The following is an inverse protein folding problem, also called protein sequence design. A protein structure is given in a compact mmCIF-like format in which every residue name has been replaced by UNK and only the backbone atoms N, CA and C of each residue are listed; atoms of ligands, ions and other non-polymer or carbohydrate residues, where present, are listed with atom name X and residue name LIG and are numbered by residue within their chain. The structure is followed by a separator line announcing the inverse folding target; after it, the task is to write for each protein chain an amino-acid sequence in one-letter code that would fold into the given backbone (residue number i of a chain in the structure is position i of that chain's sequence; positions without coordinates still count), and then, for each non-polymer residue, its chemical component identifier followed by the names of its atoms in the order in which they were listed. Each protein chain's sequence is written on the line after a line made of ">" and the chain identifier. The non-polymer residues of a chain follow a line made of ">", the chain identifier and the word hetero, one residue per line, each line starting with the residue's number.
data_IF_023698266328
#
_entry.id   IF_023698266328
#
_cell.length_a   1.000
_cell.length_b   1.000
_cell.length_c   1.000
_cell.angle_alpha   90.00
_cell.angle_beta   90.00
_cell.angle_gamma   90.00
#
_symmetry.space_group_name_H-M   'P 1'
#
loop_
_entity.id
_entity.type
_entity.pdbx_description
1 polymer ?
#
# COMPACT_ATOMS: atom_id res chain seq x y z
N UNK A 1 -6.39 -5.95 -12.02
CA UNK A 1 -5.96 -5.24 -10.64
C UNK A 1 -6.96 -4.81 -9.40
N UNK A 2 -6.25 -4.51 -8.11
CA UNK A 2 -7.30 -4.57 -7.12
C UNK A 2 -7.94 -3.51 -6.75
N UNK A 3 -7.18 -1.93 -7.77
CA UNK A 3 -7.98 -0.96 -7.67
C UNK A 3 -8.66 -0.47 -9.31
N UNK A 4 -10.33 -0.43 -8.55
CA UNK A 4 -10.74 -0.36 -9.84
C UNK A 4 -10.79 1.17 -10.32
N UNK A 5 -10.56 1.76 -11.19
CA UNK A 5 -10.27 3.29 -11.15
C UNK A 5 -11.36 3.90 -12.29
N UNK A 6 -11.84 3.24 -12.64
CA UNK A 6 -12.89 3.83 -14.29
C UNK A 6 -13.60 4.60 -13.79
N UNK A 7 -13.64 5.39 -12.59
CA UNK A 7 -15.03 6.08 -12.46
C UNK A 7 -14.70 7.36 -10.97
N UNK A 8 -13.73 7.12 -9.99
CA UNK A 8 -13.78 7.06 -8.89
C UNK A 8 -12.57 6.88 -8.18
N UNK A 9 -11.85 7.93 -7.36
CA UNK A 9 -10.77 7.41 -6.32
C UNK A 9 -10.85 5.83 -5.67
N UNK A 10 -10.01 4.94 -5.41
CA UNK A 10 -10.83 3.82 -4.79
C UNK A 10 -10.32 3.86 -3.30
N UNK A 11 -11.33 4.03 -1.98
CA UNK A 11 -11.22 4.06 -0.56
C UNK A 11 -10.43 2.60 -0.64
N UNK A 12 -9.13 3.06 -0.16
CA UNK A 12 -8.46 2.19 0.76
C UNK A 12 -8.67 2.52 2.15
N UNK A 13 -8.89 1.15 3.08
CA UNK A 13 -9.29 1.43 4.19
C UNK A 13 -8.46 0.41 5.14
N UNK A 14 -7.10 1.12 5.64
CA UNK A 14 -6.07 0.35 6.84
C UNK A 14 -6.73 -0.76 7.52
N UNK A 15 -6.48 -1.64 8.16
CA UNK A 15 -6.84 -2.56 9.66
C UNK A 15 -4.93 -3.06 10.05
N UNK A 16 -4.93 -2.62 11.12
CA UNK A 16 -3.95 -3.06 11.88
C UNK A 16 -3.92 -3.82 13.01
N UNK A 17 -5.10 -4.54 13.60
CA UNK A 17 -5.20 -5.73 13.95
C UNK A 17 -4.10 -5.97 14.99
N UNK A 18 -3.54 -6.47 15.96
CA UNK A 18 -2.43 -7.51 16.41
C UNK A 18 -3.41 -8.67 16.98
N UNK A 19 -4.09 -8.83 16.48
CA UNK A 19 -4.82 -10.51 16.76
C UNK A 19 -5.09 -11.01 15.17
N UNK A 20 -5.28 -12.00 14.87
CA UNK A 20 -6.31 -12.63 13.60
C UNK A 20 -7.42 -12.42 13.79
N UNK A 21 -8.22 -12.86 14.86
CA UNK A 21 -9.08 -12.25 15.38
C UNK A 21 -9.81 -10.75 15.20
N UNK A 22 -9.23 -9.68 16.10
CA UNK A 22 -9.33 -8.44 15.48
C UNK A 22 -9.06 -8.04 14.33
N UNK A 23 -7.97 -8.27 13.37
CA UNK A 23 -8.07 -8.06 12.13
C UNK A 23 -9.38 -8.75 10.97
N UNK A 24 -9.77 -10.23 11.52
CA UNK A 24 -11.06 -9.96 10.67
C UNK A 24 -12.40 -9.70 10.69
N UNK A 25 -12.18 -8.96 12.45
CA UNK A 25 -13.71 -8.13 12.80
C UNK A 25 -13.40 -6.49 11.87
N UNK A 26 -12.04 -6.17 12.00
CA UNK A 26 -11.68 -4.75 11.27
C UNK A 26 -11.76 -5.55 9.67
N UNK A 27 -11.39 -6.31 8.94
CA UNK A 27 -12.22 -6.25 7.45
C UNK A 27 -13.47 -6.46 7.46
N UNK A 28 -14.22 -6.94 8.44
CA UNK A 28 -15.59 -7.13 8.47
C UNK A 28 -16.18 -5.71 8.06
N UNK A 29 -15.86 -4.69 9.19
CA UNK A 29 -16.18 -3.15 9.81
C UNK A 29 -15.68 -2.68 8.54
N UNK A 30 -14.65 -2.57 7.73
CA UNK A 30 -14.31 -1.90 6.47
C UNK A 30 -14.87 -2.03 5.47
N UNK A 31 -15.58 -3.55 4.92
CA UNK A 31 -16.00 -4.03 4.09
C UNK A 31 -17.04 -3.16 4.06
N UNK A 32 -18.02 -3.27 5.32
CA UNK A 32 -19.54 -2.99 5.69
C UNK A 32 -19.63 -0.94 5.56
N UNK A 33 -18.61 -0.81 5.99
CA UNK A 33 -18.54 0.89 5.59
C UNK A 33 -18.03 0.94 4.18
N UNK A 34 -17.81 0.58 3.33
CA UNK A 34 -17.65 0.16 1.99
C UNK A 34 -16.59 0.83 1.58
N UNK A 35 -15.18 0.29 1.98
CA UNK A 35 -14.02 0.06 1.43
C UNK A 35 -13.97 -0.72 0.09
N UNK A 36 -13.47 -0.28 -0.85
CA UNK A 36 -13.05 -0.37 -2.36
C UNK A 36 -11.93 -1.14 -2.02
N UNK A 37 -10.76 -0.97 -1.43
CA UNK A 37 -9.62 -2.15 -1.20
C UNK A 37 -9.54 -2.03 0.67
N UNK A 38 -8.93 -3.20 1.55
CA UNK A 38 -8.44 -3.14 2.51
C UNK A 38 -7.31 -2.85 2.44
N UNK A 39 -6.18 -2.24 2.88
CA UNK A 39 -5.35 -2.33 3.64
C UNK A 39 -4.67 -3.21 4.63
N UNK A 40 -4.15 -4.57 4.76
CA UNK A 40 -3.43 -4.72 5.74
C UNK A 40 -2.37 -4.56 6.27
N UNK A 41 -1.96 -3.60 7.17
CA UNK A 41 -0.91 -3.45 8.05
C UNK A 41 0.01 -4.44 8.95
N UNK A 42 0.10 -5.45 8.36
CA UNK A 42 1.44 -6.61 8.84
C UNK A 42 2.44 -6.99 9.39
N UNK A 43 2.66 -5.42 9.96
CA UNK A 43 3.81 -4.84 10.32
C UNK A 43 3.28 -4.71 11.86
N UNK A 44 2.22 -4.27 12.10
CA UNK A 44 2.18 -4.30 13.69
C UNK A 44 1.47 -5.45 14.36
N UNK A 45 0.81 -6.50 13.41
CA UNK A 45 0.73 -8.00 14.41
C UNK A 45 2.41 -8.36 14.12
N UNK A 46 3.24 -8.48 12.91
CA UNK A 46 4.38 -8.55 12.91
C UNK A 46 5.32 -7.88 14.12
N UNK A 47 5.07 -6.63 14.29
CA UNK A 47 6.00 -6.12 15.30
C UNK A 47 5.39 -6.18 17.00
N UNK A 48 4.24 -6.73 17.26
CA UNK A 48 3.69 -7.15 18.51
C UNK A 48 4.03 -8.54 19.16
N UNK A 49 4.27 -9.57 18.07
CA UNK A 49 4.44 -10.81 18.87
C UNK A 49 6.23 -11.27 17.52
N UNK A 50 6.03 -10.56 17.25
CA UNK A 50 7.81 -11.24 16.71
C UNK A 50 7.97 -12.22 15.36
N UNK A 51 8.41 -13.01 15.56
CA UNK A 51 7.90 -14.51 14.28
C UNK A 51 7.18 -15.15 14.45
N UNK A 52 6.61 -14.56 13.21
CA UNK A 52 4.80 -15.55 12.56
C UNK A 52 5.71 -16.06 11.38
N UNK A 53 5.56 -17.02 10.72
CA UNK A 53 5.29 -17.61 9.67
C UNK A 53 4.40 -17.13 8.50
N UNK A 54 5.02 -17.30 7.37
CA UNK A 54 3.70 -16.97 6.06
C UNK A 54 2.80 -17.68 5.71
N UNK A 55 2.67 -18.85 6.14
CA UNK A 55 2.10 -19.74 6.84
C UNK A 55 1.06 -19.81 7.44
N UNK A 56 1.17 -19.26 8.80
CA UNK A 56 0.47 -18.26 9.45
C UNK A 56 -0.57 -17.52 9.55
N UNK A 57 0.46 -16.57 8.66
CA UNK A 57 -0.44 -14.92 8.39
C UNK A 57 -1.59 -15.44 7.16
N UNK A 58 -1.42 -16.48 6.69
CA UNK A 58 -2.09 -16.81 5.28
C UNK A 58 -3.40 -17.52 5.82
N UNK A 59 -3.26 -18.52 6.64
CA UNK A 59 -4.29 -19.53 6.90
C UNK A 59 -4.72 -18.61 8.19
N UNK A 60 -4.27 -18.12 9.05
CA UNK A 60 -5.50 -17.45 10.54
C UNK A 60 -5.88 -16.18 9.60
N UNK A 61 -5.28 -15.41 8.74
CA UNK A 61 -5.83 -13.92 8.78
C UNK A 61 -6.62 -14.13 7.09
N UNK A 62 -5.40 -14.17 6.04
CA UNK A 62 -5.84 -14.23 4.62
C UNK A 62 -6.68 -14.86 4.82
N UNK A 63 -6.99 -16.00 4.18
CA UNK A 63 -7.94 -17.04 4.10
C UNK A 63 -9.03 -16.45 4.84
N UNK A 64 -8.99 -16.87 6.23
CA UNK A 64 -10.30 -16.11 7.11
C UNK A 64 -11.43 -14.32 6.21
N UNK A 65 -10.18 -13.64 5.85
CA UNK A 65 -10.63 -12.18 5.30
C UNK A 65 -11.40 -12.68 4.02
N UNK A 66 -10.43 -13.63 3.04
CA UNK A 66 -10.88 -13.43 1.52
C UNK A 66 -12.36 -13.75 1.77
N UNK A 67 -12.60 -15.10 2.82
CA UNK A 67 -13.57 -15.88 2.79
C UNK A 67 -14.95 -14.98 3.70
N UNK A 68 -14.47 -14.40 4.26
CA UNK A 68 -15.79 -13.54 5.17
C UNK A 68 -16.29 -12.04 4.38
N UNK A 69 -15.04 -11.50 3.59
CA UNK A 69 -16.11 -9.89 3.00
C UNK A 69 -15.28 -10.57 1.70
N UNK A 70 -15.55 -9.63 0.31
CA UNK A 70 -15.60 -9.80 -1.00
C UNK A 70 -14.38 -8.70 -1.80
N UNK A 71 -13.99 -7.81 -0.69
CA UNK A 71 -13.10 -6.63 -0.53
C UNK A 71 -11.92 -7.50 -1.60
N UNK A 72 -10.95 -6.99 -2.17
CA UNK A 72 -9.70 -7.17 -2.18
C UNK A 72 -9.18 -6.20 -1.00
N UNK A 73 -7.52 -7.06 -0.67
CA UNK A 73 -6.59 -7.20 0.38
C UNK A 73 -5.79 -6.52 -0.23
N UNK A 74 -4.69 -5.31 0.20
CA UNK A 74 -3.39 -5.25 -0.05
C UNK A 74 -2.50 -5.65 1.30
N UNK A 75 -1.50 -6.34 1.04
CA UNK A 75 -0.34 -6.77 2.05
C UNK A 75 0.58 -5.92 2.05
N UNK A 76 0.94 -4.90 3.22
CA UNK A 76 1.41 -3.93 3.45
C UNK A 76 2.64 -4.32 4.32
N UNK A 77 3.94 -4.37 4.63
CA UNK A 77 4.58 -4.79 5.29
C UNK A 77 5.44 -3.47 5.08
N UNK A 78 5.11 -2.58 6.67
CA UNK A 78 5.78 -1.19 6.69
C UNK A 78 7.06 -1.02 7.29
N UNK A 79 7.97 -0.93 7.03
CA UNK A 79 9.28 -0.64 7.84
C UNK A 79 9.12 0.40 8.55
N UNK A 80 9.87 0.23 9.98
CA UNK A 80 10.40 1.45 11.00
C UNK A 80 10.45 2.52 10.19
N UNK A 81 11.52 2.65 8.85
CA UNK A 81 11.87 3.56 8.44
C UNK A 81 11.12 4.28 7.42
N UNK A 82 10.22 3.30 7.37
CA UNK A 82 9.04 4.29 6.44
C UNK A 82 7.62 4.50 7.26
N UNK A 83 7.98 4.54 8.59
CA UNK A 83 6.73 5.00 9.54
C UNK A 83 6.21 3.74 9.95
N UNK A 84 6.35 2.50 9.79
CA UNK A 84 5.85 1.13 10.48
C UNK A 84 6.29 0.83 11.45
N UNK A 85 6.02 -0.32 11.51
CA UNK A 85 6.25 -1.54 12.90
C UNK A 85 7.37 -2.05 12.61
N UNK A 86 7.33 -3.10 11.48
CA UNK A 86 8.51 -3.68 11.77
C UNK A 86 10.26 -3.22 11.67
N UNK A 87 10.92 -4.12 11.98
CA UNK A 87 12.18 -4.00 12.25
C UNK A 87 12.62 -5.07 11.27
N UNK A 88 13.18 -5.14 10.04
CA UNK A 88 13.39 -5.82 9.03
C UNK A 88 14.84 -5.53 7.80
N UNK A 89 15.81 -6.12 8.05
CA UNK A 89 16.84 -6.23 7.38
C UNK A 89 16.87 -6.43 6.29
N UNK A 90 17.41 -6.05 5.03
CA UNK A 90 16.63 -6.00 3.26
C UNK A 90 16.96 -7.37 3.42
N UNK A 91 17.44 -8.57 3.75
CA UNK A 91 17.78 -9.76 3.18
C UNK A 91 15.86 -10.95 4.08
N UNK A 92 16.23 -9.58 4.71
CA UNK A 92 14.40 -10.42 5.49
C UNK A 92 13.85 -10.27 4.92
N UNK A 93 13.58 -8.82 4.93
CA UNK A 93 12.21 -8.22 3.99
C UNK A 93 12.02 -9.12 2.60
N UNK A 94 13.44 -9.62 1.57
CA UNK A 94 13.21 -9.95 0.73
C UNK A 94 12.65 -11.18 1.05
N UNK A 95 13.27 -12.22 2.18
CA UNK A 95 12.91 -13.30 1.90
C UNK A 95 11.39 -13.77 2.74
N UNK A 96 10.64 -12.47 3.55
CA UNK A 96 9.47 -12.63 3.78
C UNK A 96 8.45 -12.28 2.88
N UNK A 97 8.83 -11.82 1.76
CA UNK A 97 7.95 -11.77 0.77
C UNK A 97 7.99 -12.39 -0.53
N UNK A 98 9.39 -12.89 -0.51
CA UNK A 98 9.41 -14.37 -1.34
C UNK A 98 8.39 -15.51 -0.45
N UNK A 99 8.84 -15.98 0.41
CA UNK A 99 7.93 -16.55 1.32
C UNK A 99 6.28 -16.33 1.51
N UNK A 100 5.92 -15.23 1.11
CA UNK A 100 4.36 -14.74 1.30
C UNK A 100 3.94 -15.14 -0.15
N UNK A 101 4.62 -14.91 -1.34
CA UNK A 101 4.02 -14.82 -2.57
C UNK A 101 4.10 -16.26 -3.06
N UNK A 102 4.64 -17.47 -2.40
CA UNK A 102 4.55 -18.58 -2.66
C UNK A 102 3.83 -19.16 -1.62
N UNK A 103 3.16 -19.19 -0.46
CA UNK A 103 2.59 -19.21 0.49
C UNK A 103 0.73 -18.95 0.02
N UNK A 104 0.69 -17.58 -0.71
CA UNK A 104 -0.23 -17.31 -1.44
C UNK A 104 -0.81 -18.12 -2.75
N UNK A 105 -0.07 -18.18 -3.18
CA UNK A 105 0.04 -19.59 -4.33
C UNK A 105 -0.66 -21.16 -4.22
N UNK A 106 -0.12 -21.37 -2.93
CA UNK A 106 -0.28 -22.70 -2.26
C UNK A 106 -1.56 -22.39 -1.78
N UNK A 107 -2.09 -21.09 -0.85
CA UNK A 107 -3.40 -20.81 -0.47
C UNK A 107 -4.50 -21.07 -1.66
N UNK A 108 -4.36 -21.15 -3.01
CA UNK A 108 -5.01 -20.40 -4.41
C UNK A 108 -6.04 -19.26 -4.17
N UNK A 109 -5.22 -18.28 -3.75
CA UNK A 109 -5.57 -16.88 -3.59
C UNK A 109 -6.13 -16.46 -4.74
N UNK A 110 -6.94 -15.96 -4.89
CA UNK A 110 -7.61 -15.24 -6.30
C UNK A 110 -6.42 -13.98 -6.58
N UNK A 111 -5.57 -13.71 -7.22
CA UNK A 111 -4.20 -13.07 -7.35
C UNK A 111 -5.44 -11.74 -7.76
N UNK A 112 -6.42 -11.86 -8.39
CA UNK A 112 -7.16 -10.46 -8.44
C UNK A 112 -7.61 -9.58 -7.14
N UNK A 113 -7.95 -10.46 -6.04
CA UNK A 113 -8.20 -10.09 -4.73
C UNK A 113 -7.09 -10.13 -3.98
N UNK A 114 -5.87 -9.54 -4.55
CA UNK A 114 -4.65 -9.66 -3.20
C UNK A 114 -3.62 -8.48 -4.56
N UNK A 115 -3.54 -7.45 -3.38
CA UNK A 115 -2.05 -6.60 -4.39
C UNK A 115 -1.40 -6.81 -2.70
N UNK A 116 -0.16 -6.45 -3.17
CA UNK A 116 1.32 -6.26 -2.44
C UNK A 116 1.95 -4.96 -2.52
N UNK A 117 1.92 -4.54 -1.31
CA UNK A 117 2.41 -3.08 -1.25
C UNK A 117 4.31 -3.70 -0.92
N UNK A 118 5.78 -2.68 -1.99
CA UNK A 118 7.06 -3.17 -1.37
C UNK A 118 7.58 -1.96 -2.25
N UNK A 119 8.54 -1.51 -0.41
CA UNK A 119 9.18 -0.60 -0.72
C UNK A 119 10.29 -0.49 -1.04
N UNK A 120 9.97 0.93 -1.72
CA UNK A 120 11.18 1.45 -3.29
C UNK A 120 13.06 1.70 -2.70
N UNK A 121 12.81 1.86 -1.56
CA UNK A 121 14.07 1.87 -0.71
C UNK A 121 14.65 0.26 -0.42
N UNK A 122 14.33 -0.77 -0.96
CA UNK A 122 15.09 -2.08 -0.22
C UNK A 122 15.29 -2.28 -1.77
N UNK A 123 16.76 -2.70 -2.15
CA UNK A 123 17.09 -3.38 -3.72
C UNK A 123 16.60 -4.41 -4.53
N UNK A 124 16.02 -5.04 -3.64
CA UNK A 124 15.24 -6.66 -4.05
C UNK A 124 13.86 -5.88 -4.55
N UNK A 125 13.53 -4.49 -3.83
CA UNK A 125 11.97 -4.71 -4.20
C UNK A 125 11.85 -4.72 -6.42
N UNK A 126 12.76 -4.27 -7.32
CA UNK A 126 12.38 -4.93 -8.41
C UNK A 126 12.10 -6.16 -9.04
N UNK A 127 12.90 -7.09 -8.10
CA UNK A 127 12.92 -8.87 -8.73
C UNK A 127 11.72 -9.17 -7.79
N UNK A 128 10.86 -8.91 -6.50
CA UNK A 128 9.74 -8.93 -6.13
C UNK A 128 8.71 -8.45 -6.80
N UNK A 129 8.38 -7.45 -6.72
CA UNK A 129 7.68 -6.81 -7.85
C UNK A 129 7.11 -7.99 -9.05
N UNK A 130 8.19 -7.74 -10.15
CA UNK A 130 8.60 -8.93 -10.97
C UNK A 130 7.68 -10.37 -10.85
N UNK A 131 8.22 -10.82 -9.30
CA UNK A 131 7.73 -11.74 -9.07
C UNK A 131 6.27 -12.16 -8.86
N UNK A 132 6.06 -10.99 -7.95
CA UNK A 132 4.39 -10.57 -7.99
C UNK A 132 3.51 -10.51 -8.93
N UNK A 133 3.87 -9.68 -9.93
CA UNK A 133 3.34 -9.94 -11.38
C UNK A 133 3.01 -10.64 -12.15
N UNK A 134 4.06 -11.57 -12.34
CA UNK A 134 3.98 -13.07 -12.96
C UNK A 134 2.63 -13.81 -12.45
N UNK A 135 2.72 -13.61 -10.90
CA UNK A 135 1.89 -14.69 -10.52
C UNK A 135 0.09 -13.58 -9.89
N UNK A 136 0.06 -12.75 -11.27
CA UNK A 136 -1.02 -12.21 -11.51
C UNK A 136 -1.29 -11.20 -10.07
N UNK A 137 -0.71 -11.25 -9.15
CA UNK A 137 -1.02 -9.79 -8.50
C UNK A 137 -0.68 -8.52 -8.76
N UNK A 138 -1.56 -7.54 -8.26
CA UNK A 138 -1.13 -6.21 -8.41
C UNK A 138 0.12 -5.86 -7.32
N UNK A 139 0.38 -5.05 -7.88
CA UNK A 139 2.03 -4.59 -6.90
C UNK A 139 1.94 -2.87 -7.01
N UNK A 140 1.90 -2.27 -5.63
CA UNK A 140 2.19 -1.04 -5.34
C UNK A 140 3.64 -0.98 -5.30
N UNK A 141 4.65 0.04 -5.55
CA UNK A 141 5.47 0.44 -4.62
C UNK A 141 5.68 1.51 -4.92
N UNK A 142 6.10 1.48 -2.94
CA UNK A 142 5.87 2.80 -2.13
C UNK A 142 7.36 2.96 -1.35
N UNK A 143 7.00 4.31 -1.81
CA UNK A 143 8.18 5.29 -0.76
C UNK A 143 7.49 6.29 0.11
N UNK A 144 7.65 6.35 1.16
CA UNK A 144 6.97 7.11 2.41
C UNK A 144 8.31 7.96 3.06
N UNK A 145 8.35 9.36 2.85
CA UNK A 145 9.31 10.05 3.42
C UNK A 145 8.69 10.92 4.26
N UNK A 146 9.12 10.52 5.58
CA UNK A 146 8.89 11.34 6.96
C UNK A 146 9.48 12.91 7.28
N UNK A 147 10.74 13.04 6.11
CA UNK A 147 11.50 14.63 6.24
C UNK A 147 11.15 15.06 6.31
N UNK A 148 10.65 16.51 7.41
CA UNK A 148 10.47 17.37 8.09
C UNK A 148 9.91 18.56 6.76
N UNK A 149 11.12 18.29 5.88
CA UNK A 149 11.04 19.68 4.61
C UNK A 149 10.45 18.78 3.22
N UNK A 150 9.25 19.62 2.85
CA UNK A 150 8.62 19.04 1.78
C UNK A 150 9.33 19.41 0.63
N UNK A 151 9.87 18.24 -0.32
CA UNK A 151 10.53 18.09 -1.68
C UNK A 151 9.35 19.07 -2.27
N UNK A 152 10.66 19.95 -2.98
CA UNK A 152 9.92 20.73 -4.35
C UNK A 152 9.52 19.69 -5.41
N UNK A 153 8.99 21.00 -6.56
CA UNK A 153 8.66 19.81 -7.68
C UNK A 153 9.22 19.30 -8.71
N UNK A 154 10.63 19.97 -8.66
CA UNK A 154 11.95 19.26 -9.46
C UNK A 154 12.21 17.68 -8.86
N UNK A 155 12.12 18.00 -7.25
CA UNK A 155 12.91 16.76 -6.45
C UNK A 155 11.45 15.19 -6.36
N UNK A 156 10.44 15.94 -6.23
CA UNK A 156 8.95 15.02 -6.64
C UNK A 156 9.27 13.94 -7.83
N UNK A 157 9.18 14.92 -8.84
CA UNK A 157 9.46 14.29 -10.38
C UNK A 157 10.52 13.51 -10.63
N UNK A 158 11.66 13.73 -9.53
CA UNK A 158 12.85 12.89 -9.94
C UNK A 158 12.76 11.79 -8.63
N UNK A 159 12.04 11.58 -7.67
CA UNK A 159 11.87 10.68 -7.35
C UNK A 159 10.89 9.81 -7.81
N UNK A 160 9.71 10.49 -8.61
CA UNK A 160 8.73 9.39 -8.99
C UNK A 160 9.40 8.92 -10.56
N UNK A 161 10.11 9.92 -11.27
CA UNK A 161 11.04 9.20 -12.32
C UNK A 161 11.23 8.03 -12.09
N UNK A 162 12.32 7.78 -10.92
CA UNK A 162 12.85 6.70 -10.43
C UNK A 162 12.22 5.34 -10.29
N UNK A 163 11.27 5.65 -9.69
CA UNK A 163 10.28 4.52 -9.16
C UNK A 163 9.46 4.40 -10.13
N UNK A 164 9.11 4.97 -11.56
CA UNK A 164 8.37 4.82 -13.13
C UNK A 164 9.23 4.03 -13.72
N UNK A 165 10.50 3.74 -13.06
CA UNK A 165 11.44 2.83 -14.59
C UNK A 165 11.19 1.20 -14.06
N UNK A 166 10.31 1.44 -12.73
CA UNK A 166 10.03 -0.25 -12.73
C UNK A 166 8.46 -0.34 -13.67
N UNK A 167 8.47 -0.95 -14.40
CA UNK A 167 7.18 -1.50 -15.32
C UNK A 167 5.96 -1.78 -14.57
N UNK A 168 5.01 -1.69 -14.81
CA UNK A 168 3.55 -2.39 -14.72
C UNK A 168 3.51 -2.54 -12.98
N UNK A 169 3.62 -1.40 -12.84
CA UNK A 169 3.69 -1.31 -10.97
C UNK A 169 2.28 -0.17 -10.45
N UNK A 170 1.21 -0.35 -9.90
CA UNK A 170 1.49 1.24 -9.22
C UNK A 170 2.14 2.07 -8.60
N UNK A 171 2.85 3.29 -8.36
CA UNK A 171 3.46 4.23 -7.77
C UNK A 171 3.02 4.64 -6.61
N UNK A 172 3.29 4.40 -5.29
CA UNK A 172 2.61 5.44 -4.31
C UNK A 172 3.91 6.00 -3.47
N UNK A 173 3.62 7.03 -3.97
CA UNK A 173 4.59 8.56 -2.58
C UNK A 173 4.03 9.38 -1.73
N UNK A 174 4.65 8.92 -0.53
CA UNK A 174 3.85 9.37 0.68
C UNK A 174 5.15 10.00 1.13
N UNK A 175 4.07 11.53 1.49
CA UNK A 175 5.48 12.89 1.83
C UNK A 175 4.80 14.09 2.92
N UNK A 176 5.60 14.18 3.63
CA UNK A 176 5.04 15.49 4.65
C UNK A 176 4.63 16.58 4.58
N UNK A 177 3.51 16.70 3.89
CA UNK A 177 2.57 17.69 3.27
C UNK A 177 1.62 18.84 4.13
N UNK A 178 2.02 19.44 5.18
CA UNK A 178 1.18 19.83 6.16
C UNK A 178 0.88 21.22 5.73
N UNK A 179 1.14 22.11 4.69
CA UNK A 179 0.60 22.96 4.07
C UNK A 179 -0.21 22.85 2.81
N UNK A 180 -1.87 23.66 2.52
CA UNK A 180 -2.11 23.10 1.57
C UNK A 180 -1.51 23.28 0.01
N UNK A 181 -0.63 24.20 0.04
CA UNK A 181 0.26 24.52 -1.37
C UNK A 181 1.25 23.49 -1.43
N UNK A 182 1.38 22.61 0.13
CA UNK A 182 2.33 21.30 -0.44
C UNK A 182 1.49 20.68 -0.83
N UNK A 183 0.36 20.02 -0.50
CA UNK A 183 -0.76 19.15 -0.97
C UNK A 183 -0.78 19.39 -2.82
N UNK A 184 -1.13 20.62 -2.59
CA UNK A 184 -1.63 20.91 -4.12
C UNK A 184 -0.40 20.73 -5.33
N UNK A 185 1.00 21.06 -4.42
CA UNK A 185 2.42 20.33 -5.13
C UNK A 185 2.60 19.04 -5.49
N UNK A 186 2.18 18.31 -4.59
CA UNK A 186 1.99 17.21 -4.67
C UNK A 186 1.32 16.40 -5.50
N UNK A 187 -0.01 16.90 -5.37
CA UNK A 187 -1.22 16.03 -6.17
C UNK A 187 -1.02 16.75 -7.62
N UNK A 188 -0.14 17.79 -7.93
CA UNK A 188 0.19 18.28 -9.43
C UNK A 188 1.22 17.58 -10.19
N UNK A 189 2.28 17.32 -8.88
CA UNK A 189 3.46 16.54 -9.62
C UNK A 189 2.71 15.41 -10.17
N UNK A 190 2.14 14.79 -9.17
CA UNK A 190 1.66 13.45 -9.37
C UNK A 190 0.69 12.50 -10.74
N UNK A 191 -0.37 14.26 -10.48
CA UNK A 191 -1.09 14.15 -12.13
C UNK A 191 -0.17 14.13 -13.27
N UNK A 192 0.75 15.49 -13.06
CA UNK A 192 1.82 15.25 -14.35
C UNK A 192 2.03 13.90 -15.07
N UNK A 193 2.95 13.65 -13.81
CA UNK A 193 3.63 12.27 -13.74
C UNK A 193 2.68 11.03 -14.38
N UNK A 194 1.65 10.93 -13.73
CA UNK A 194 1.17 9.81 -13.97
C UNK A 194 0.18 10.01 -15.55
N UNK A 195 0.15 11.35 -15.51
CA UNK A 195 -0.97 11.54 -17.01
C UNK A 195 0.34 10.95 -18.32
N UNK A 196 1.65 11.80 -17.92
CA UNK A 196 2.73 11.96 -19.00
C UNK A 196 3.36 10.02 -19.23
N UNK A 197 3.50 9.64 -18.01
CA UNK A 197 3.82 8.03 -18.18
C UNK A 197 2.69 7.01 -18.56
N UNK A 198 1.46 7.61 -18.37
CA UNK A 198 0.11 6.92 -18.58
C UNK A 198 0.43 5.84 -17.99
N UNK A 199 0.53 5.45 -15.77
CA UNK A 199 1.29 5.29 -14.94
C UNK A 199 0.34 5.61 -14.11
N UNK A 200 -0.59 4.34 -12.73
CA UNK A 200 -0.94 5.08 -11.90
C UNK A 200 -0.05 5.06 -10.60
N UNK A 201 -0.18 6.54 -10.50
CA UNK A 201 0.61 7.53 -9.22
C UNK A 201 -0.60 7.63 -7.89
N UNK A 202 -0.43 6.82 -7.22
CA UNK A 202 -0.97 7.41 -5.75
C UNK A 202 -0.34 8.25 -5.09
N UNK A 203 -0.58 9.37 -4.39
CA UNK A 203 0.05 10.85 -3.88
C UNK A 203 -0.47 10.82 -2.09
N UNK A 204 0.39 10.55 -1.71
CA UNK A 204 -0.40 10.53 -0.13
C UNK A 204 0.19 11.91 0.85
N UNK A 205 -0.74 12.68 0.85
CA UNK A 205 0.05 13.76 1.77
C UNK A 205 0.34 13.45 2.95
N UNK A 206 1.27 13.21 4.19
CA UNK A 206 1.35 13.12 5.66
C UNK A 206 1.11 13.94 6.17
N UNK A 207 0.99 14.16 7.67
CA UNK A 207 0.45 15.30 8.37
C UNK A 207 -0.72 15.03 9.06
N UNK A 208 -0.78 16.28 10.37
CA UNK A 208 -2.10 16.40 11.15
C UNK A 208 -3.41 16.77 10.17
N UNK A 209 -2.68 17.85 9.53
CA UNK A 209 -3.87 18.77 8.27
C UNK A 209 -4.24 17.68 7.26
N UNK A 210 -3.28 16.59 6.82
CA UNK A 210 -4.00 15.94 5.71
C UNK A 210 -5.26 15.13 5.82
N UNK A 211 -5.57 15.21 7.33
CA UNK A 211 -6.69 14.15 7.32
C UNK A 211 -7.80 14.63 6.68
N UNK A 212 -8.16 15.81 6.27
CA UNK A 212 -9.54 15.80 5.50
C UNK A 212 -8.97 15.31 4.14
N UNK A 213 -7.90 15.05 3.47
CA UNK A 213 -7.45 15.13 2.25
C UNK A 213 -7.17 13.17 2.18
N UNK A 214 -6.94 13.00 3.50
CA UNK A 214 -7.22 11.53 3.70
C UNK A 214 -8.58 11.09 3.33
N UNK A 215 -9.33 11.62 3.90
CA UNK A 215 -10.94 11.42 3.92
C UNK A 215 -11.27 11.76 2.90
N UNK A 216 -10.84 12.98 1.94
CA UNK A 216 -11.79 13.52 1.00
C UNK A 216 -10.98 13.67 -0.37
N UNK A 217 -9.80 13.17 -0.76
CA UNK A 217 -9.34 12.63 -2.02
C UNK A 217 -10.22 12.07 -3.45
N UNK A 218 -11.80 12.52 -3.22
CA UNK A 218 -12.41 12.20 -4.16
C UNK A 218 -12.35 13.62 -5.60
N UNK A 219 -10.73 13.78 -5.54
CA UNK A 219 -10.25 14.80 -6.19
C UNK A 219 -10.28 14.09 -7.96
N UNK A 220 -11.16 14.33 -8.77
CA UNK A 220 -11.30 13.64 -9.85
C UNK A 220 -10.52 12.68 -10.49
N UNK A 221 -8.69 12.82 -10.83
CA UNK A 221 -7.94 12.23 -11.12
C UNK A 221 -7.15 11.52 -10.22
N UNK A 222 -7.46 10.89 -8.52
CA UNK A 222 -6.33 10.04 -8.21
C UNK A 222 -7.17 8.82 -8.15
N UNK A 223 -6.36 7.46 -8.15
CA UNK A 223 -6.66 6.19 -8.45
C UNK A 223 -6.51 5.94 -6.90
N UNK A 224 -6.58 6.32 -5.80
CA UNK A 224 -6.77 5.66 -4.50
C UNK A 224 -6.78 6.66 -3.49
N UNK A 225 -7.11 6.51 -2.19
CA UNK A 225 -7.09 7.33 -1.46
C UNK A 225 -7.24 6.51 -0.03
N UNK A 226 -6.49 7.42 1.15
CA UNK A 226 -6.69 6.50 2.73
C UNK A 226 -7.14 6.95 3.19
N UNK A 227 -8.21 5.92 3.90
CA UNK A 227 -9.29 6.78 4.52
C UNK A 227 -9.01 5.94 6.03
N UNK A 228 -9.61 6.22 7.00
CA UNK A 228 -10.00 5.89 8.44
C UNK A 228 -11.61 5.54 8.78
N UNK A 229 -12.19 4.68 8.97
CA UNK A 229 -13.63 4.71 9.56
C UNK A 229 -13.52 5.60 10.95
N UNK A 230 -13.78 6.34 11.72
CA UNK A 230 -13.98 6.89 13.23
C UNK A 230 -15.00 5.91 14.00
#
# INVERSE_FOLDING_TARGET
>A
MIFDTAQKPALVVPIAGTTPQLLVSEAEEAAAAGADVIEWRMDFLVGAHGTLSCAALANDVVAPILKKVPVPLLLTMRTVGQGGRARLAPGRYRLFFAEMLDTLLHLEADPQRIGIDLEYAFPQTPQLARQALRLGFTVVVSHCDWDEEMPDADMLRLILAEMLELPDVAVKLAVNASAPEDIRRLLAVAREMGAEYNRMIIALPLGADAAGVRKCCAVSDMPAVWGSFA
#
